data_IF_478667968682
#
_entry.id   IF_478667968682
#
_cell.length_a   1.000
_cell.length_b   1.000
_cell.length_c   1.000
_cell.angle_alpha   90.00
_cell.angle_beta   90.00
_cell.angle_gamma   90.00
#
_symmetry.space_group_name_H-M   'P 1'
#
loop_
_entity.id
_entity.type
_entity.pdbx_description
1 polymer ?
#
# COMPACT_ATOMS: atom_id res chain seq x y z
N UNK A 1 -0.11 4.33 -16.93
CA UNK A 1 0.73 3.37 -15.51
C UNK A 1 0.22 4.69 -14.29
N UNK A 2 -0.65 4.17 -13.62
CA UNK A 2 -0.86 4.96 -13.01
C UNK A 2 0.11 5.45 -11.52
N UNK A 3 0.14 6.67 -11.76
CA UNK A 3 1.24 7.02 -10.66
C UNK A 3 0.70 6.61 -8.91
N UNK A 4 1.47 6.22 -8.01
CA UNK A 4 0.82 6.61 -6.72
C UNK A 4 1.14 7.73 -6.59
N UNK A 5 0.19 8.51 -5.38
CA UNK A 5 0.66 9.36 -4.51
C UNK A 5 1.17 9.55 -3.68
N UNK A 6 2.28 10.38 -2.57
CA UNK A 6 2.56 10.53 -1.37
C UNK A 6 1.79 10.82 -0.60
N UNK A 7 1.28 9.74 0.44
CA UNK A 7 0.34 10.24 1.48
C UNK A 7 1.64 11.38 2.32
N UNK A 8 2.63 11.63 2.39
CA UNK A 8 3.08 12.56 2.91
C UNK A 8 3.82 13.89 2.31
N UNK A 9 4.12 14.26 1.09
CA UNK A 9 4.37 14.89 0.16
C UNK A 9 3.47 15.29 -0.91
N UNK A 10 2.51 14.56 -1.15
CA UNK A 10 1.77 14.81 -2.29
C UNK A 10 2.33 14.53 -3.82
N UNK A 11 3.71 13.85 -4.39
CA UNK A 11 4.09 13.97 -4.95
C UNK A 11 3.62 12.08 -5.62
N UNK A 12 4.00 12.11 -7.09
CA UNK A 12 3.81 10.49 -7.63
C UNK A 12 5.02 9.86 -7.09
N UNK A 13 4.82 8.56 -6.98
CA UNK A 13 5.38 7.03 -6.56
C UNK A 13 5.83 6.60 -7.73
N UNK A 14 6.62 6.29 -8.33
CA UNK A 14 6.70 5.12 -8.97
C UNK A 14 6.49 4.04 -8.15
N UNK A 15 6.38 2.59 -8.79
CA UNK A 15 5.77 1.43 -8.10
C UNK A 15 7.58 0.83 -7.32
N UNK A 16 8.41 0.99 -8.17
CA UNK A 16 9.67 0.81 -7.75
C UNK A 16 10.52 1.30 -6.56
N UNK A 17 9.87 2.83 -6.72
CA UNK A 17 10.33 3.79 -5.69
C UNK A 17 9.53 3.90 -3.90
N UNK A 18 7.95 3.45 -4.31
CA UNK A 18 7.17 3.48 -2.95
C UNK A 18 7.34 2.10 -2.45
N UNK A 19 6.64 2.56 -1.20
CA UNK A 19 6.59 1.34 -0.24
C UNK A 19 4.82 1.39 0.12
N UNK A 20 3.79 0.60 1.16
CA UNK A 20 3.19 0.41 1.37
C UNK A 20 3.10 0.49 2.88
N UNK A 21 3.76 1.33 3.87
CA UNK A 21 3.32 0.97 5.37
C UNK A 21 1.89 1.11 6.39
N UNK A 22 1.79 0.58 7.17
CA UNK A 22 1.03 0.98 8.33
C UNK A 22 1.44 0.25 9.75
N UNK A 23 0.64 0.87 10.80
CA UNK A 23 1.04 0.44 12.17
C UNK A 23 0.05 -1.27 12.57
N UNK A 24 0.89 -1.61 12.88
CA UNK A 24 0.03 -2.84 13.86
C UNK A 24 1.34 -2.99 15.15
N UNK A 25 0.13 -2.72 15.94
CA UNK A 25 -0.22 -2.28 17.85
C UNK A 25 -1.25 -2.88 18.44
N UNK A 26 -0.98 -3.65 19.71
CA UNK A 26 -1.96 -3.42 20.62
C UNK A 26 -3.47 -4.37 19.72
N UNK A 27 -3.47 -5.37 19.00
CA UNK A 27 -4.76 -6.00 18.03
C UNK A 27 -5.58 -4.72 17.48
N UNK A 28 -4.39 -4.06 16.77
CA UNK A 28 -4.82 -2.99 16.06
C UNK A 28 -4.20 -2.55 14.36
N UNK A 29 -4.72 -2.39 13.71
CA UNK A 29 -4.20 -2.17 12.35
C UNK A 29 -4.38 -0.75 11.88
N UNK A 30 -4.01 0.18 11.27
CA UNK A 30 -4.13 1.17 10.78
C UNK A 30 -3.09 2.38 10.06
N UNK A 31 -3.29 3.39 10.48
CA UNK A 31 -2.46 4.55 9.65
C UNK A 31 -1.70 3.84 8.13
N UNK A 32 -2.48 3.21 7.35
CA UNK A 32 -1.81 2.69 5.92
C UNK A 32 -1.77 4.07 5.59
N UNK A 33 -0.36 3.98 4.85
CA UNK A 33 0.44 4.87 3.85
C UNK A 33 1.36 4.64 2.91
N UNK A 34 0.79 4.95 1.59
CA UNK A 34 1.67 5.51 0.18
C UNK A 34 2.94 5.96 0.61
N UNK A 35 4.46 5.83 0.48
CA UNK A 35 5.46 6.34 0.82
C UNK A 35 6.40 6.70 0.13
N UNK A 36 7.28 7.59 -0.36
CA UNK A 36 8.62 6.95 -1.06
C UNK A 36 9.58 6.26 0.09
N UNK A 37 10.52 5.55 -0.63
CA UNK A 37 11.25 4.68 0.11
C UNK A 37 12.50 5.35 0.96
N UNK A 38 13.32 5.44 2.43
CA UNK A 38 13.89 6.16 2.71
C UNK A 38 14.98 6.39 2.17
N UNK A 39 15.50 5.17 1.46
CA UNK A 39 16.71 4.95 1.04
C UNK A 39 16.94 6.34 -0.70
N UNK A 40 15.73 7.01 -0.79
CA UNK A 40 15.42 8.34 -1.38
C UNK A 40 15.33 9.06 -0.80
N UNK A 41 16.39 9.42 0.22
CA UNK A 41 16.41 10.42 1.26
C UNK A 41 15.25 11.74 1.47
N UNK A 42 13.95 11.10 1.10
CA UNK A 42 12.77 12.14 1.42
C UNK A 42 12.46 12.36 2.68
N UNK A 43 12.71 11.07 3.46
CA UNK A 43 11.65 11.53 4.82
C UNK A 43 10.46 11.55 4.72
N UNK A 44 9.89 10.77 3.91
CA UNK A 44 8.38 10.91 3.93
C UNK A 44 7.98 9.43 4.17
N UNK A 45 8.33 8.44 5.24
CA UNK A 45 7.95 7.24 6.05
C UNK A 45 7.93 7.97 7.08
N UNK A 46 6.50 7.37 7.52
CA UNK A 46 5.74 7.32 8.98
C UNK A 46 6.78 6.92 9.97
N UNK A 47 7.52 7.43 11.37
CA UNK A 47 8.21 6.54 12.22
C UNK A 47 6.83 5.93 13.03
N UNK A 48 5.69 6.17 12.66
CA UNK A 48 4.61 5.48 14.01
C UNK A 48 4.59 3.66 12.67
N UNK A 49 5.00 3.91 11.59
CA UNK A 49 4.73 2.54 11.00
C UNK A 49 5.63 1.92 11.16
N UNK A 50 5.38 0.21 11.41
CA UNK A 50 6.25 -0.90 12.27
C UNK A 50 5.92 -2.02 11.09
N UNK A 51 5.17 -1.67 10.41
CA UNK A 51 4.94 -2.83 8.89
C UNK A 51 4.83 -2.13 7.55
N UNK A 52 5.45 -2.75 6.62
CA UNK A 52 5.44 -2.39 5.33
C UNK A 52 5.49 -3.59 3.96
N UNK A 53 5.57 -3.10 3.10
CA UNK A 53 5.27 -4.24 2.17
C UNK A 53 5.88 -3.18 0.68
N UNK A 54 7.09 -3.69 0.16
CA UNK A 54 7.34 -3.17 -1.21
C UNK A 54 6.32 -2.58 -2.42
N UNK A 55 6.20 -1.76 -3.02
CA UNK A 55 5.01 -1.77 -3.73
C UNK A 55 4.82 -1.92 -5.19
N UNK A 56 5.60 -2.21 -5.69
CA UNK A 56 6.31 -3.00 -6.98
C UNK A 56 5.68 -4.26 -6.60
N UNK A 57 6.02 -5.33 -5.76
CA UNK A 57 5.08 -6.58 -5.20
C UNK A 57 4.07 -6.34 -5.45
N UNK A 58 3.11 -5.40 -4.70
CA UNK A 58 1.63 -5.16 -4.24
C UNK A 58 0.72 -4.97 -6.21
N UNK A 59 1.96 -4.17 -6.38
CA UNK A 59 1.63 -3.90 -8.18
C UNK A 59 1.60 -5.15 -8.93
N UNK A 60 1.80 -6.82 -8.54
CA UNK A 60 1.46 -7.53 -8.89
C UNK A 60 0.10 -8.64 -8.31
N UNK A 61 -0.06 -9.69 -9.11
CA UNK A 61 -1.58 -10.48 -8.69
C UNK A 61 -1.39 -11.26 -7.79
N UNK A 62 -0.22 -11.46 -7.32
CA UNK A 62 0.06 -12.32 -6.28
C UNK A 62 0.25 -11.73 -5.15
N UNK A 63 1.35 -10.54 -5.35
CA UNK A 63 1.56 -9.93 -3.80
C UNK A 63 0.25 -9.09 -3.60
N UNK A 64 -0.46 -9.01 -4.32
CA UNK A 64 -1.76 -7.73 -3.78
C UNK A 64 -2.91 -9.57 -3.17
N UNK A 65 -2.91 -10.55 -3.87
CA UNK A 65 -3.48 -11.73 -2.93
C UNK A 65 -2.86 -11.77 -1.66
N UNK A 66 -1.65 -11.82 -1.54
CA UNK A 66 -0.77 -12.01 -0.76
C UNK A 66 -1.24 -10.92 0.39
N UNK A 67 -1.50 -9.43 0.45
CA UNK A 67 -1.45 -8.08 1.03
C UNK A 67 -3.23 -8.51 1.58
N UNK A 68 -4.19 -9.10 0.83
CA UNK A 68 -5.65 -9.35 0.34
C UNK A 68 -5.76 -10.50 2.19
N UNK A 69 -4.83 -11.79 2.07
CA UNK A 69 -5.02 -12.73 2.88
C UNK A 69 -4.10 -12.64 4.00
N UNK A 70 -3.28 -11.69 4.25
CA UNK A 70 -2.84 -10.81 5.04
C UNK A 70 -3.84 -10.22 6.37
N UNK A 71 -4.38 -9.55 5.34
CA UNK A 71 -5.41 -8.25 6.15
C UNK A 71 -6.70 -9.53 6.61
N UNK A 72 -7.35 -10.13 5.94
CA UNK A 72 -8.12 -11.36 6.46
C UNK A 72 -8.10 -12.45 7.78
N UNK A 73 -6.24 -12.76 7.79
CA UNK A 73 -5.77 -13.25 8.65
C UNK A 73 -5.84 -12.33 9.96
N UNK A 74 -5.38 -11.38 9.93
CA UNK A 74 -5.77 -10.14 10.90
C UNK A 74 -6.82 -10.02 11.09
N UNK A 75 -7.46 -10.06 10.58
CA UNK A 75 -9.01 -9.63 10.74
C UNK A 75 -9.83 -11.24 11.27
N UNK A 76 -9.43 -12.21 11.24
CA UNK A 76 -9.36 -13.82 12.03
C UNK A 76 -8.89 -13.58 13.42
N UNK A 77 -7.70 -13.29 13.58
CA UNK A 77 -7.14 -12.61 15.00
C UNK A 77 -7.04 -11.81 15.73
N UNK A 78 -8.82 -11.14 15.49
CA UNK A 78 -9.71 -10.35 15.90
C UNK A 78 -9.04 -8.70 16.10
N UNK A 79 -8.16 -8.57 14.99
CA UNK A 79 -7.54 -7.31 14.85
C UNK A 79 -9.02 -6.47 15.04
N UNK A 80 -8.53 -4.44 15.26
CA UNK A 80 -9.42 -3.89 15.03
C UNK A 80 -9.06 -2.86 13.39
N UNK A 81 -9.59 -2.77 12.75
CA UNK A 81 -8.89 -1.77 11.80
C UNK A 81 -9.23 -0.39 12.59
N UNK A 82 -8.03 0.55 12.40
CA UNK A 82 -8.46 2.22 12.66
C UNK A 82 -8.25 2.83 11.67
N UNK A 83 -9.35 3.84 11.55
CA UNK A 83 -8.97 4.70 10.71
C UNK A 83 -8.91 4.06 8.71
N UNK A 84 -9.84 3.05 8.60
CA UNK A 84 -10.51 2.06 7.89
C UNK A 84 -10.25 2.81 6.23
N UNK A 85 -10.08 4.47 6.46
CA UNK A 85 -10.33 5.45 4.97
C UNK A 85 -8.58 5.74 4.24
N UNK A 86 -7.80 5.07 5.36
CA UNK A 86 -6.47 4.90 4.79
C UNK A 86 -6.12 3.73 3.84
N UNK A 87 -6.58 2.84 4.53
CA UNK A 87 -6.62 1.40 3.76
C UNK A 87 -7.72 1.29 2.50
N UNK A 88 -8.59 1.93 2.75
CA UNK A 88 -9.50 2.14 1.66
C UNK A 88 -9.15 2.91 0.37
N UNK A 89 -8.02 4.13 0.86
CA UNK A 89 -7.45 4.85 -0.03
C UNK A 89 -6.36 4.17 -0.70
N UNK A 90 -5.09 3.62 -0.48
CA UNK A 90 -4.55 2.51 -0.88
C UNK A 90 -4.86 1.62 -1.51
N UNK A 91 -6.15 0.76 -1.12
CA UNK A 91 -6.76 -0.23 -1.88
C UNK A 91 -7.32 0.24 -3.17
N UNK A 92 -8.33 1.57 -3.13
CA UNK A 92 -8.16 2.36 -4.55
C UNK A 92 -7.76 2.23 -5.33
N UNK A 93 -5.66 3.30 -5.16
CA UNK A 93 -4.97 3.38 -5.94
C UNK A 93 -4.19 2.00 -6.39
N UNK A 94 -4.33 0.94 -5.67
CA UNK A 94 -3.44 -0.36 -6.13
C UNK A 94 -4.47 -1.17 -7.12
N UNK A 95 -6.05 -0.79 -6.97
CA UNK A 95 -7.08 -1.14 -7.80
C UNK A 95 -7.33 -0.74 -9.54
N UNK A 96 -6.52 1.02 -9.57
CA UNK A 96 -6.33 1.52 -10.08
C UNK A 96 -5.35 1.27 -11.46
N UNK A 97 -4.11 0.93 -10.87
CA UNK A 97 -2.75 0.50 -11.10
C UNK A 97 -2.99 -0.70 -11.17
N UNK A 98 -3.34 -1.55 -10.87
CA UNK A 98 -3.94 -3.15 -11.15
C UNK A 98 -4.59 -3.83 -12.43
N UNK A 99 -5.62 -2.77 -12.66
CA UNK A 99 -6.60 -2.32 -13.90
C UNK A 99 -6.09 -1.99 -15.15
N UNK A 100 -5.48 -0.77 -15.11
CA UNK A 100 -4.79 -0.02 -16.08
C UNK A 100 -3.73 -0.78 -16.79
N UNK A 101 -3.10 -1.81 -15.90
CA UNK A 101 -1.95 -2.95 -16.43
C UNK A 101 -2.51 -4.40 -17.19
N UNK A 102 -4.01 -4.14 -16.76
CA UNK A 102 -4.66 -5.36 -17.11
C UNK A 102 -5.12 -4.76 -18.84
N UNK A 103 -5.58 -3.73 -18.47
CA UNK A 103 -6.37 -3.01 -20.11
C UNK A 103 -4.80 -3.08 -21.15
N UNK A 104 -3.50 -2.80 -20.39
CA UNK A 104 -2.75 -2.76 -21.55
C UNK A 104 -2.39 -4.10 -22.66
N UNK A 105 -2.27 -5.06 -21.23
CA UNK A 105 -2.36 -6.33 -21.68
C UNK A 105 -3.31 -7.22 -22.45
N UNK A 106 -4.07 -6.55 -22.47
CA UNK A 106 -5.65 -6.88 -23.86
C UNK A 106 -5.40 -6.19 -24.93
N UNK A 107 -5.27 -4.66 -25.05
CA UNK A 107 -4.50 -4.41 -26.25
C UNK A 107 -2.81 -4.43 -27.01
N UNK A 108 -2.32 -5.23 -26.97
CA UNK A 108 -1.23 -5.79 -26.92
C UNK A 108 -1.46 -7.63 -27.60
#
# INVERSE_FOLDING_TARGET
>A
MATFTCDTCGKEIHAVDGILSWTREDHRLGNFKLTHKDTLGTGCQPEGNNRYRELYTLTLATGFMEFISYLLERWEDGFLLTEPQTLRNVMRQLNLHIHEKLLLMVED
#
